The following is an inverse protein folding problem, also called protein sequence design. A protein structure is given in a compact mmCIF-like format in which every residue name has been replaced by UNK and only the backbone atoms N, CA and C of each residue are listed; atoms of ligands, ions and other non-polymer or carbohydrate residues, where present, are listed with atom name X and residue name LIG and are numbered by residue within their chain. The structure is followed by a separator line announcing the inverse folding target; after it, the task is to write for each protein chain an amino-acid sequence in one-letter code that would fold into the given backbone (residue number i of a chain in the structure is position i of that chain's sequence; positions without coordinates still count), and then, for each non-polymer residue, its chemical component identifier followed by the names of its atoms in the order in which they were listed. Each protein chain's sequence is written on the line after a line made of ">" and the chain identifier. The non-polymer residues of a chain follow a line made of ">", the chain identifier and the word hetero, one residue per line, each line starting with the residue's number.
data_IF_844331607171
#
_entry.id   IF_844331607171
#
_cell.length_a   1.000
_cell.length_b   1.000
_cell.length_c   1.000
_cell.angle_alpha   90.00
_cell.angle_beta   90.00
_cell.angle_gamma   90.00
#
_symmetry.space_group_name_H-M   'P 1'
#
loop_
_entity.id
_entity.type
_entity.pdbx_description
1 polymer ?
#
# COMPACT_ATOMS: atom_id res chain seq x y z
N UNK A 1 7.22 15.91 8.33
CA UNK A 1 7.10 14.26 8.29
C UNK A 1 6.26 14.18 9.34
N UNK A 2 6.23 14.19 10.55
CA UNK A 2 5.38 13.97 12.11
C UNK A 2 3.75 13.64 11.49
N UNK A 3 3.12 14.75 10.95
CA UNK A 3 1.93 14.51 10.68
C UNK A 3 1.30 13.29 9.45
N UNK A 4 2.35 13.94 8.40
CA UNK A 4 1.78 12.52 6.84
C UNK A 4 2.52 10.98 7.93
N UNK A 5 3.14 10.93 8.52
CA UNK A 5 3.64 9.44 9.16
C UNK A 5 2.43 9.06 10.04
N UNK A 6 1.94 10.16 11.20
CA UNK A 6 0.50 10.32 11.81
C UNK A 6 -0.58 9.50 11.16
N UNK A 7 -1.05 10.24 10.18
CA UNK A 7 -2.05 10.06 8.80
C UNK A 7 -1.63 8.76 8.26
N UNK A 8 -0.71 8.37 7.64
CA UNK A 8 -0.56 7.36 7.33
C UNK A 8 -0.54 6.44 7.63
N UNK A 9 -0.23 6.20 8.99
CA UNK A 9 -0.37 5.08 10.07
C UNK A 9 -1.75 4.71 10.34
N UNK A 10 -2.78 5.95 10.64
CA UNK A 10 -4.31 5.69 10.70
C UNK A 10 -4.95 5.36 9.45
N UNK A 11 -4.59 5.63 8.12
CA UNK A 11 -5.03 5.08 7.05
C UNK A 11 -4.55 3.52 6.72
N UNK A 12 -3.31 3.38 7.18
CA UNK A 12 -2.70 1.94 7.44
C UNK A 12 -3.82 0.88 8.28
N UNK A 13 -3.83 1.46 9.45
CA UNK A 13 -4.85 0.70 10.11
C UNK A 13 -6.41 0.36 9.76
N UNK A 14 -6.51 1.95 9.15
CA UNK A 14 -7.83 1.66 8.46
C UNK A 14 -7.74 0.80 7.90
N UNK A 15 -6.96 0.22 6.70
CA UNK A 15 -7.21 -0.73 5.60
C UNK A 15 -6.88 -1.79 6.22
N UNK A 16 -5.99 -2.17 6.79
CA UNK A 16 -5.63 -3.31 7.79
C UNK A 16 -7.29 -4.22 8.43
N UNK A 17 -7.80 -3.29 9.29
CA UNK A 17 -8.93 -3.77 9.62
C UNK A 17 -9.91 -3.90 8.39
N UNK A 18 -9.97 -3.11 7.54
CA UNK A 18 -11.13 -3.61 6.84
C UNK A 18 -10.63 -4.67 5.94
N UNK A 19 -9.24 -5.10 5.75
CA UNK A 19 -8.63 -6.55 5.03
C UNK A 19 -8.80 -7.73 5.83
N UNK A 20 -8.97 -7.03 7.01
CA UNK A 20 -9.40 -8.25 8.22
C UNK A 20 -10.66 -8.54 8.01
N UNK A 21 -11.46 -7.63 8.24
CA UNK A 21 -12.79 -7.82 8.02
C UNK A 21 -13.52 -8.33 6.51
N UNK A 22 -12.97 -8.84 5.75
CA UNK A 22 -13.19 -9.04 4.48
C UNK A 22 -12.17 -10.08 3.63
N UNK A 23 -11.36 -10.90 4.74
CA UNK A 23 -10.35 -11.57 4.58
C UNK A 23 -10.72 -12.94 3.56
N UNK A 24 -12.07 -12.95 3.26
CA UNK A 24 -12.36 -14.37 2.47
C UNK A 24 -12.93 -13.69 1.09
N UNK A 25 -12.52 -12.67 0.87
CA UNK A 25 -12.90 -12.25 -0.63
C UNK A 25 -11.33 -12.31 -0.86
N UNK A 26 -11.26 -13.15 -2.19
CA UNK A 26 -9.96 -13.02 -3.19
C UNK A 26 -9.63 -12.16 -3.57
N UNK A 27 -9.80 -11.42 -3.84
CA UNK A 27 -9.11 -9.95 -3.92
C UNK A 27 -8.48 -8.87 -2.98
N UNK A 28 -8.64 -9.25 -1.59
CA UNK A 28 -8.57 -8.52 -0.40
C UNK A 28 -6.74 -8.79 -0.58
N UNK A 29 -6.05 -9.66 -0.98
CA UNK A 29 -4.85 -10.02 -0.77
C UNK A 29 -4.28 -8.64 -1.26
N UNK A 30 -4.70 -8.54 -2.31
CA UNK A 30 -3.78 -6.81 -3.14
C UNK A 30 -3.89 -5.70 -2.73
N UNK A 31 -5.15 -5.43 -1.89
CA UNK A 31 -4.98 -4.52 -0.80
C UNK A 31 -4.24 -4.29 0.31
N UNK A 32 -3.82 -5.12 1.10
CA UNK A 32 -3.16 -6.09 2.12
C UNK A 32 -1.44 -5.97 1.99
N UNK A 33 -1.44 -6.69 0.52
CA UNK A 33 0.03 -5.99 -0.13
C UNK A 33 0.50 -4.75 -0.55
N UNK A 34 -0.32 -4.04 -0.96
CA UNK A 34 -0.27 -2.42 -1.17
C UNK A 34 -0.04 -1.98 0.37
N UNK A 35 -0.49 -1.93 1.18
CA UNK A 35 -0.82 -1.52 2.42
C UNK A 35 0.86 -1.77 3.33
N UNK A 36 0.95 -3.07 3.13
CA UNK A 36 2.34 -3.89 3.51
C UNK A 36 3.47 -3.05 2.44
N UNK A 37 3.36 -3.17 1.39
CA UNK A 37 4.34 -2.09 0.65
C UNK A 37 4.96 -0.60 1.11
N UNK A 38 3.60 -0.12 1.16
CA UNK A 38 3.65 1.56 1.57
C UNK A 38 4.63 1.27 2.84
N UNK A 39 4.30 0.70 3.52
CA UNK A 39 4.50 0.83 5.30
C UNK A 39 6.04 0.34 5.50
N UNK A 40 6.73 -0.53 4.39
CA UNK A 40 8.11 -0.94 4.37
C UNK A 40 8.88 0.03 3.47
N UNK A 41 8.10 0.87 2.55
CA UNK A 41 8.77 1.81 1.95
C UNK A 41 9.15 2.87 2.82
N UNK A 42 8.16 2.80 3.97
CA UNK A 42 8.18 4.45 4.83
C UNK A 42 9.03 4.08 5.93
N UNK A 43 9.66 2.81 6.09
CA UNK A 43 10.51 2.46 7.34
C UNK A 43 11.72 3.03 6.62
N UNK A 44 11.94 2.47 5.29
CA UNK A 44 12.83 2.86 4.59
C UNK A 44 13.75 3.83 4.28
N UNK A 45 12.65 4.87 4.00
CA UNK A 45 12.93 6.59 4.33
C UNK A 45 12.97 6.83 5.69
N UNK A 46 12.42 6.51 6.60
CA UNK A 46 12.71 6.92 8.04
C UNK A 46 13.80 6.30 8.47
N UNK A 47 14.69 5.32 8.25
CA UNK A 47 15.60 4.67 8.25
C UNK A 47 17.34 5.42 8.07
N UNK A 48 16.96 6.14 7.30
CA UNK A 48 17.78 7.06 6.73
C UNK A 48 19.66 7.04 6.68
N UNK A 49 19.74 6.20 5.33
CA UNK A 49 20.98 5.46 5.04
C UNK A 49 22.11 6.52 4.30
N UNK A 50 23.04 6.52 4.61
CA UNK A 50 23.77 7.47 3.75
C UNK A 50 23.92 6.81 1.98
N UNK A 51 23.95 7.48 1.15
CA UNK A 51 24.28 6.99 -0.16
C UNK A 51 25.12 5.88 -0.55
N UNK A 52 24.70 4.52 -0.79
CA UNK A 52 25.45 3.65 -1.35
C UNK A 52 26.09 3.81 -2.98
N UNK A 53 27.60 3.61 -2.90
CA UNK A 53 28.12 4.08 -3.76
C UNK A 53 27.79 4.96 -4.71
N UNK A 54 27.25 6.53 -3.68
CA UNK A 54 26.92 7.69 -4.56
C UNK A 54 25.64 7.38 -5.50
N UNK A 55 24.77 5.98 -5.61
CA UNK A 55 24.14 5.85 -6.65
C UNK A 55 22.54 5.74 -5.79
N UNK A 56 22.63 4.64 -4.66
CA UNK A 56 21.16 4.67 -4.48
C UNK A 56 21.12 5.10 -3.01
N UNK A 57 19.97 5.80 -2.45
CA UNK A 57 19.82 6.15 -0.90
C UNK A 57 18.33 5.75 -0.84
N UNK A 58 18.08 6.16 0.21
CA UNK A 58 17.05 5.82 1.02
C UNK A 58 15.56 6.83 -0.12
N UNK A 59 16.18 7.73 -0.36
CA UNK A 59 14.38 8.59 -1.14
C UNK A 59 14.66 7.28 -2.59
N UNK A 60 15.79 7.67 -3.18
CA UNK A 60 15.90 6.63 -4.50
C UNK A 60 14.83 5.13 -4.21
N UNK A 61 15.56 4.62 -3.41
CA UNK A 61 14.63 3.23 -2.84
C UNK A 61 12.99 3.56 -3.06
N UNK A 62 12.73 4.85 -2.48
CA UNK A 62 11.38 5.39 -1.68
C UNK A 62 10.62 5.45 -3.26
N UNK A 63 11.15 6.31 -4.10
CA UNK A 63 10.71 6.11 -5.34
C UNK A 63 10.86 4.94 -6.28
N UNK A 64 11.38 4.27 -6.69
CA UNK A 64 11.68 3.10 -7.03
C UNK A 64 10.63 2.24 -6.78
N UNK A 65 10.52 2.17 -5.28
CA UNK A 65 9.14 0.95 -5.15
C UNK A 65 7.66 1.49 -4.92
N UNK A 66 7.73 2.65 -4.97
CA UNK A 66 6.53 3.21 -5.24
C UNK A 66 5.65 3.18 -6.47
N UNK A 67 6.44 3.43 -7.41
CA UNK A 67 5.99 3.00 -8.71
C UNK A 67 5.08 1.67 -8.56
N UNK A 68 5.46 0.31 -8.59
CA UNK A 68 4.09 -0.72 -8.75
C UNK A 68 2.78 -0.60 -7.60
N UNK A 69 3.33 0.15 -6.74
CA UNK A 69 2.28 0.36 -5.73
C UNK A 69 1.03 0.43 -5.83
N UNK A 70 0.89 2.18 -7.04
CA UNK A 70 -0.54 2.24 -7.28
C UNK A 70 -1.36 1.24 -8.49
N UNK A 71 -0.12 0.70 -9.17
CA UNK A 71 -0.80 -0.72 -10.07
C UNK A 71 -1.70 -1.35 -9.91
N UNK A 72 -0.79 -2.18 -8.21
CA UNK A 72 -1.33 -3.15 -7.76
C UNK A 72 -2.78 -2.59 -6.99
N UNK A 73 -2.79 -1.69 -6.30
CA UNK A 73 -3.97 -0.69 -5.42
C UNK A 73 -5.19 -0.58 -6.47
N UNK A 74 -4.90 0.16 -7.96
CA UNK A 74 -5.84 -0.09 -9.10
C UNK A 74 -6.43 -1.73 -9.29
N UNK A 75 -5.84 -2.31 -9.44
CA UNK A 75 -6.47 -3.75 -9.74
C UNK A 75 -7.00 -4.01 -9.02
N UNK A 76 -6.57 -4.02 -7.51
CA UNK A 76 -7.79 -3.85 -6.37
C UNK A 76 -9.22 -3.20 -6.55
N UNK A 77 -8.90 -2.02 -6.68
CA UNK A 77 -10.71 -1.21 -7.20
C UNK A 77 -11.16 -1.68 -7.81
N UNK A 78 -10.62 -2.34 -9.38
CA UNK A 78 -11.52 -3.11 -10.25
C UNK A 78 -11.95 -4.00 -9.79
N UNK A 79 -11.30 -4.75 -9.06
CA UNK A 79 -11.67 -6.22 -8.35
C UNK A 79 -13.55 -5.72 -7.63
N UNK A 80 -12.87 -5.04 -7.02
CA UNK A 80 -14.09 -4.80 -5.98
C UNK A 80 -15.25 -4.35 -6.39
N UNK A 81 -14.89 -2.99 -7.51
CA UNK A 81 -16.03 -2.17 -8.23
C UNK A 81 -16.58 -3.58 -9.32
N UNK A 82 -16.18 -4.37 -9.60
CA UNK A 82 -16.60 -5.54 -10.06
C UNK A 82 -17.55 -6.58 -9.60
N UNK A 83 -16.89 -7.09 -8.24
CA UNK A 83 -17.95 -7.69 -7.15
C UNK A 83 -19.04 -6.99 -6.71
N UNK A 84 -18.79 -5.95 -6.50
CA UNK A 84 -20.19 -5.33 -6.09
C UNK A 84 -21.18 -4.79 -7.40
N UNK A 85 -20.85 -4.89 -8.11
CA UNK A 85 -21.82 -4.84 -9.90
C UNK A 85 -22.43 -5.95 -9.76
N UNK A 86 -21.58 -7.34 -9.68
CA UNK A 86 -22.38 -8.92 -9.65
C UNK A 86 -23.24 -9.24 -8.98
N UNK A 87 -23.58 -8.39 -7.20
CA UNK A 87 -24.15 -8.28 -6.31
C UNK A 87 -25.23 -7.74 -6.99
N UNK A 88 -25.51 -6.82 -7.55
CA UNK A 88 -26.59 -6.45 -8.12
C UNK A 88 -27.43 -6.24 -9.01
N UNK A 89 -26.38 -7.20 -10.07
CA UNK A 89 -27.13 -7.64 -11.04
C UNK A 89 -28.52 -9.11 -11.19
N UNK A 90 -27.78 -9.54 -9.75
CA UNK A 90 -28.42 -10.43 -9.51
C UNK A 90 -29.71 -10.56 -8.37
#
# INVERSE_FOLDING_TARGET
>A
MKANILIGLLNSCGWMMWCYKHRYKQYVWKCAVSVLAVNMLLLLELCDFPPWKFLIDAHALWHLGTIPVPLLWYSFLIEDCLYEKKIHEC
#
